data_IF_870346547215
#
_entry.id   IF_870346547215
#
_cell.length_a   1.000
_cell.length_b   1.000
_cell.length_c   1.000
_cell.angle_alpha   90.00
_cell.angle_beta   90.00
_cell.angle_gamma   90.00
#
_symmetry.space_group_name_H-M   'P 1'
#
loop_
_entity.id
_entity.type
_entity.pdbx_description
1 polymer ?
#
# COMPACT_ATOMS: atom_id res chain seq x y z
N UNK A 1 -33.91 70.11 -5.11
CA UNK A 1 -33.90 69.87 -6.17
C UNK A 1 -33.93 68.85 -5.96
N UNK A 2 -34.72 67.67 -5.46
CA UNK A 2 -36.00 67.59 -5.83
C UNK A 2 -36.13 66.57 -6.60
N UNK A 3 -36.69 65.32 -6.65
CA UNK A 3 -36.85 64.13 -7.34
C UNK A 3 -36.41 63.12 -7.25
N UNK A 4 -36.68 61.26 -7.26
CA UNK A 4 -37.90 61.26 -7.01
C UNK A 4 -38.11 59.39 -6.46
N UNK A 5 -38.61 58.80 -5.80
CA UNK A 5 -38.73 57.40 -5.02
C UNK A 5 -39.48 57.16 -6.43
N UNK A 6 -39.81 56.03 -6.81
CA UNK A 6 -40.44 54.95 -7.71
C UNK A 6 -40.44 53.70 -6.44
N UNK A 7 -41.42 53.66 -5.71
CA UNK A 7 -42.33 52.30 -5.20
C UNK A 7 -43.08 51.75 -6.54
N UNK A 8 -43.12 50.46 -6.79
CA UNK A 8 -44.08 49.45 -7.33
C UNK A 8 -44.96 48.67 -6.36
N UNK A 9 -45.94 49.18 -6.63
CA UNK A 9 -47.41 48.06 -5.58
C UNK A 9 -47.43 46.96 -5.68
N UNK A 10 -47.86 45.91 -5.18
CA UNK A 10 -48.00 44.40 -5.46
C UNK A 10 -49.90 44.89 -5.02
N UNK A 11 -51.01 45.04 -5.97
CA UNK A 11 -52.20 44.45 -5.24
C UNK A 11 -52.94 43.64 -6.11
N UNK A 12 -53.49 43.13 -6.28
CA UNK A 12 -54.80 42.18 -6.56
C UNK A 12 -55.00 41.42 -8.15
N UNK A 13 -54.81 40.46 -8.44
CA UNK A 13 -55.88 39.73 -7.92
C UNK A 13 -56.33 38.29 -8.04
N UNK A 14 -57.52 38.43 -7.41
CA UNK A 14 -58.19 37.35 -6.57
C UNK A 14 -59.49 36.60 -7.86
N UNK A 15 -59.67 35.54 -7.87
CA UNK A 15 -60.94 35.28 -8.25
C UNK A 15 -61.51 34.86 -9.10
N UNK A 16 -61.35 33.33 -9.42
CA UNK A 16 -62.08 32.38 -10.22
C UNK A 16 -61.93 30.60 -9.58
N UNK A 17 -63.28 30.19 -9.28
CA UNK A 17 -63.57 28.84 -9.05
C UNK A 17 -63.10 27.99 -9.03
N UNK A 18 -63.75 27.36 -7.91
CA UNK A 18 -63.62 25.56 -7.31
C UNK A 18 -64.21 24.57 -8.51
N UNK A 19 -63.49 23.83 -9.00
CA UNK A 19 -64.19 22.62 -9.15
C UNK A 19 -63.73 21.31 -8.77
N UNK A 20 -64.49 20.96 -7.50
CA UNK A 20 -64.04 19.54 -7.23
C UNK A 20 -63.87 18.29 -8.52
N UNK A 21 -62.38 18.01 -8.42
CA UNK A 21 -61.69 17.20 -8.95
C UNK A 21 -61.07 16.26 -8.38
N UNK A 22 -61.25 14.64 -8.18
CA UNK A 22 -60.42 14.12 -7.17
C UNK A 22 -59.12 13.78 -7.47
N UNK A 23 -58.32 14.28 -7.16
CA UNK A 23 -56.72 14.49 -7.28
C UNK A 23 -56.02 12.99 -6.45
N UNK A 24 -56.25 12.12 -7.18
CA UNK A 24 -55.45 10.84 -6.62
C UNK A 24 -53.95 11.40 -6.28
N UNK A 25 -53.25 11.48 -4.85
CA UNK A 25 -51.98 11.58 -5.06
C UNK A 25 -51.40 10.47 -5.12
N UNK A 26 -51.00 10.76 -6.33
CA UNK A 26 -49.80 9.49 -6.71
C UNK A 26 -48.04 10.37 -5.78
N UNK A 27 -48.11 8.95 -4.90
CA UNK A 27 -47.09 9.58 -4.06
C UNK A 27 -46.05 8.51 -4.80
N UNK A 28 -45.41 9.40 -5.23
CA UNK A 28 -44.12 8.83 -6.06
C UNK A 28 -43.01 8.73 -4.78
N UNK A 29 -43.31 7.26 -4.05
CA UNK A 29 -41.91 7.13 -3.96
C UNK A 29 -40.96 7.13 -4.59
N UNK A 30 -40.00 8.30 -4.54
CA UNK A 30 -38.88 8.55 -4.51
C UNK A 30 -37.48 7.95 -3.99
N UNK A 31 -37.88 6.02 -4.16
CA UNK A 31 -36.45 5.29 -3.42
C UNK A 31 -35.64 6.21 -3.67
N UNK A 32 -34.61 6.93 -3.09
CA UNK A 32 -33.38 7.37 -2.43
C UNK A 32 -32.79 6.00 -3.05
N UNK A 33 -33.05 5.77 -3.92
CA UNK A 33 -31.40 4.62 -3.71
C UNK A 33 -30.24 5.57 -3.28
N UNK A 34 -30.01 5.19 -2.27
CA UNK A 34 -28.48 5.62 -1.34
C UNK A 34 -27.27 5.73 -2.37
N UNK A 35 -27.43 7.05 -3.01
CA UNK A 35 -25.81 7.46 -3.26
C UNK A 35 -24.99 6.04 -2.76
N UNK A 36 -24.19 5.16 -3.27
CA UNK A 36 -22.87 4.89 -2.77
C UNK A 36 -21.98 5.99 -3.17
N UNK A 37 -21.27 5.79 -2.27
CA UNK A 37 -19.92 7.01 -2.56
C UNK A 37 -19.04 6.41 -3.38
N UNK A 38 -18.57 7.15 -4.53
CA UNK A 38 -18.08 6.57 -5.41
C UNK A 38 -18.46 5.50 -6.47
N UNK A 39 -18.97 6.23 -7.21
CA UNK A 39 -19.08 5.30 -9.04
C UNK A 39 -17.72 5.28 -9.17
N UNK A 40 -17.31 4.11 -9.26
CA UNK A 40 -16.25 3.37 -10.02
C UNK A 40 -16.41 3.61 -11.69
N UNK A 41 -15.21 4.49 -12.12
CA UNK A 41 -15.56 4.76 -13.32
C UNK A 41 -15.14 3.99 -14.11
N UNK A 42 -14.93 2.55 -13.88
CA UNK A 42 -14.70 1.38 -14.31
C UNK A 42 -15.28 0.33 -13.77
N UNK A 43 -15.48 -1.20 -14.28
CA UNK A 43 -16.52 -1.91 -13.87
C UNK A 43 -15.24 -2.68 -13.28
N UNK A 44 -15.18 -3.17 -12.30
CA UNK A 44 -14.67 -4.24 -11.20
C UNK A 44 -14.16 -5.36 -11.64
N UNK A 45 -13.18 -5.86 -10.89
CA UNK A 45 -12.65 -6.99 -12.04
C UNK A 45 -11.46 -6.75 -12.72
N UNK A 46 -10.87 -7.34 -13.53
CA UNK A 46 -10.14 -7.16 -14.95
C UNK A 46 -10.45 -6.59 -15.81
N UNK A 47 -10.03 -5.05 -16.31
CA UNK A 47 -10.85 -4.48 -17.36
C UNK A 47 -9.64 -4.38 -18.22
N UNK A 48 -8.32 -4.62 -18.43
CA UNK A 48 -7.47 -4.79 -19.22
C UNK A 48 -6.93 -6.06 -19.46
N UNK A 49 -6.84 -6.70 -20.48
CA UNK A 49 -5.44 -7.96 -20.14
C UNK A 49 -5.10 -8.57 -22.11
N UNK A 50 -3.79 -8.20 -22.08
CA UNK A 50 -3.08 -8.64 -23.10
C UNK A 50 -2.09 -9.44 -22.80
N UNK A 51 -2.58 -10.91 -23.09
CA UNK A 51 -1.67 -11.98 -22.40
C UNK A 51 -0.47 -12.07 -23.34
N UNK A 52 -0.53 -11.36 -24.42
CA UNK A 52 1.15 -11.84 -25.33
C UNK A 52 2.00 -10.67 -24.48
N UNK A 53 1.35 -9.87 -23.78
CA UNK A 53 2.55 -8.61 -23.37
C UNK A 53 2.83 -8.44 -21.65
N UNK A 54 1.95 -9.15 -20.86
CA UNK A 54 1.70 -9.35 -19.98
C UNK A 54 2.76 -10.54 -19.49
N UNK A 55 2.76 -10.30 -18.30
CA UNK A 55 3.55 -11.56 -17.26
C UNK A 55 3.08 -12.47 -16.83
N UNK A 56 2.16 -13.10 -17.38
CA UNK A 56 0.93 -14.35 -16.66
C UNK A 56 1.57 -14.91 -15.72
N UNK A 57 0.70 -14.88 -14.44
CA UNK A 57 0.84 -15.17 -13.11
C UNK A 57 -0.71 -15.43 -12.40
N UNK A 58 -0.62 -15.83 -11.50
CA UNK A 58 -1.98 -15.11 -10.39
C UNK A 58 -1.55 -13.72 -9.44
N UNK A 59 -2.44 -13.21 -9.14
CA UNK A 59 -2.14 -12.64 -8.13
C UNK A 59 -2.89 -13.07 -6.63
N UNK A 60 -2.20 -12.41 -5.62
CA UNK A 60 -2.32 -12.65 -4.43
C UNK A 60 -2.86 -11.78 -3.39
N UNK A 61 -4.25 -11.27 -2.99
CA UNK A 61 -4.05 -10.38 -1.76
C UNK A 61 -5.07 -10.58 -0.92
N UNK A 62 -4.93 -9.66 0.37
CA UNK A 62 -6.41 -9.74 1.10
C UNK A 62 -6.90 -8.29 1.12
N UNK A 63 -8.17 -9.08 0.67
CA UNK A 63 -9.56 -8.25 0.16
C UNK A 63 -9.77 -7.60 1.74
N UNK A 64 -10.84 -6.48 1.66
CA UNK A 64 -11.45 -5.61 2.64
C UNK A 64 -12.26 -6.47 3.09
N UNK A 65 -12.67 -7.30 3.19
CA UNK A 65 -13.51 -8.63 3.99
C UNK A 65 -13.10 -9.33 4.47
N UNK A 66 -11.89 -9.26 5.00
CA UNK A 66 -11.12 -10.12 5.62
C UNK A 66 -11.01 -11.58 5.08
N UNK A 67 -10.92 -11.88 3.53
CA UNK A 67 -10.49 -13.48 2.89
C UNK A 67 -9.35 -12.52 2.19
N UNK A 68 -8.40 -13.79 2.24
CA UNK A 68 -7.22 -14.11 1.12
C UNK A 68 -7.86 -14.31 -0.12
N UNK A 69 -7.07 -14.07 -1.47
CA UNK A 69 -7.73 -14.44 -2.47
C UNK A 69 -6.74 -14.74 -3.38
N UNK A 70 -5.98 -15.90 -4.09
CA UNK A 70 -5.67 -15.65 -5.16
C UNK A 70 -6.80 -15.77 -6.45
N UNK A 71 -6.36 -14.68 -7.01
CA UNK A 71 -7.18 -14.77 -8.72
C UNK A 71 -6.02 -14.96 -10.14
N UNK A 72 -6.68 -15.60 -11.02
CA UNK A 72 -6.19 -15.11 -12.69
C UNK A 72 -6.34 -14.04 -13.26
N UNK A 73 -5.48 -13.82 -14.18
CA UNK A 73 -5.45 -12.82 -14.70
C UNK A 73 -6.46 -11.57 -15.89
N UNK A 74 -7.85 -13.27 -15.45
CA UNK A 74 -9.23 -12.52 -15.74
C UNK A 74 -10.01 -12.09 -14.78
N UNK A 75 -9.28 -12.57 -13.59
CA UNK A 75 -10.13 -11.84 -12.72
C UNK A 75 -10.81 -12.72 -12.31
N UNK A 76 -10.67 -14.22 -12.41
CA UNK A 76 -11.69 -15.42 -11.73
C UNK A 76 -10.57 -15.85 -10.24
N UNK A 77 -11.29 -15.80 -9.08
CA UNK A 77 -11.05 -16.16 -8.12
C UNK A 77 -10.50 -17.68 -8.47
N UNK A 78 -9.42 -17.97 -7.95
CA UNK A 78 -8.82 -19.87 -8.28
C UNK A 78 -8.79 -20.02 -6.52
N UNK A 79 -8.34 -19.52 -5.51
CA UNK A 79 -8.41 -20.01 -4.46
C UNK A 79 -8.37 -19.02 -3.43
N UNK A 80 -9.29 -19.42 -2.20
CA UNK A 80 -9.83 -18.64 -0.93
C UNK A 80 -9.43 -19.07 0.24
N UNK A 81 -9.17 -18.07 1.22
CA UNK A 81 -8.45 -18.31 2.44
C UNK A 81 -9.27 -17.40 3.32
N UNK A 82 -10.12 -17.91 4.66
CA UNK A 82 -11.02 -17.18 5.23
C UNK A 82 -9.67 -16.47 6.28
N UNK A 83 -8.99 -16.15 5.82
CA UNK A 83 -7.96 -15.23 6.77
C UNK A 83 -7.09 -14.25 6.22
N UNK A 84 -7.39 -13.07 6.92
CA UNK A 84 -6.74 -11.49 6.49
C UNK A 84 -5.06 -11.75 6.59
N UNK A 85 -4.62 -10.82 6.13
CA UNK A 85 -2.95 -10.54 6.68
C UNK A 85 -3.34 -8.86 6.08
N UNK A 86 -1.43 -8.13 6.95
CA UNK A 86 -0.86 -7.15 6.64
C UNK A 86 0.42 -7.07 6.18
N UNK A 87 0.53 -7.69 5.26
CA UNK A 87 0.29 -8.11 4.28
C UNK A 87 -0.36 -9.47 4.58
N UNK A 88 -1.38 -10.32 3.51
CA UNK A 88 -1.31 -11.47 3.42
C UNK A 88 0.38 -11.78 2.00
N UNK A 89 1.23 -12.63 2.23
CA UNK A 89 2.46 -13.36 1.44
C UNK A 89 2.76 -14.57 1.26
N UNK A 90 2.74 -14.41 -0.34
CA UNK A 90 3.04 -16.01 -0.51
C UNK A 90 4.60 -16.16 0.09
N UNK A 91 5.10 -17.88 -0.03
CA UNK A 91 6.09 -18.39 0.77
C UNK A 91 6.46 -18.63 -0.54
N UNK A 92 8.00 -18.55 -1.17
CA UNK A 92 8.61 -19.40 -2.05
C UNK A 92 8.29 -20.69 -1.86
N UNK A 93 7.93 -21.80 -2.57
CA UNK A 93 8.54 -23.24 -2.47
C UNK A 93 9.77 -23.54 -2.05
N UNK A 94 10.65 -22.92 -2.52
CA UNK A 94 12.33 -23.17 -1.99
C UNK A 94 12.69 -22.99 -0.84
N UNK A 95 11.94 -22.52 0.12
CA UNK A 95 12.13 -21.73 0.91
C UNK A 95 11.61 -23.16 2.14
N UNK A 96 10.55 -23.65 2.08
CA UNK A 96 9.66 -24.92 2.41
C UNK A 96 9.79 -26.08 1.85
N UNK A 97 10.84 -26.41 1.38
CA UNK A 97 11.26 -27.92 0.74
C UNK A 97 10.15 -27.97 -0.17
N UNK A 98 10.22 -27.14 -0.76
CA UNK A 98 9.13 -27.44 -1.95
C UNK A 98 7.87 -27.68 -1.81
N UNK A 99 7.17 -26.86 -1.07
CA UNK A 99 5.42 -27.41 -0.58
C UNK A 99 5.31 -25.99 -1.63
N UNK A 100 4.38 -26.35 -2.68
CA UNK A 100 3.67 -25.46 -3.01
C UNK A 100 2.50 -24.72 -2.40
N UNK A 101 2.01 -23.30 -2.75
CA UNK A 101 0.73 -22.80 -2.44
C UNK A 101 0.78 -22.56 -0.56
N UNK A 102 1.58 -22.21 0.01
CA UNK A 102 1.90 -21.61 1.14
C UNK A 102 1.56 -20.04 1.26
N UNK A 103 1.49 -19.39 2.06
CA UNK A 103 1.05 -18.19 2.03
C UNK A 103 1.46 -18.14 4.01
N UNK A 104 2.01 -16.71 4.16
CA UNK A 104 1.77 -15.79 5.55
C UNK A 104 0.65 -15.31 6.22
N UNK A 105 -0.51 -15.52 6.85
CA UNK A 105 -1.47 -14.49 6.99
C UNK A 105 -1.65 -14.10 8.57
N UNK A 106 -2.63 -13.60 8.86
CA UNK A 106 -3.08 -13.32 10.23
C UNK A 106 -4.03 -14.58 11.04
N UNK A 107 -3.79 -15.28 11.66
CA UNK A 107 -4.47 -16.66 12.36
C UNK A 107 -5.36 -15.98 13.08
N UNK A 108 -4.89 -15.18 14.00
CA UNK A 108 -6.11 -14.47 15.10
C UNK A 108 -5.96 -13.37 15.43
N UNK A 109 -7.12 -12.25 15.60
CA UNK A 109 -6.91 -10.64 15.95
C UNK A 109 -7.76 -10.34 17.20
N UNK A 110 -7.15 -9.83 18.25
CA UNK A 110 -8.06 -9.22 18.72
C UNK A 110 -8.80 -7.34 18.15
N UNK A 111 -9.93 -7.21 18.75
CA UNK A 111 -10.86 -5.91 18.21
C UNK A 111 -9.52 -5.27 19.55
N UNK A 112 -8.54 -4.12 19.21
CA UNK A 112 -7.83 -3.72 20.08
C UNK A 112 -8.85 -2.59 20.88
N UNK A 113 -8.90 -2.83 22.26
CA UNK A 113 -8.56 -2.04 23.18
C UNK A 113 -7.70 -0.73 23.66
N UNK A 114 -7.56 0.39 22.27
CA UNK A 114 -6.85 1.53 22.12
C UNK A 114 -4.93 0.98 22.81
N UNK A 115 -4.68 0.54 22.10
CA UNK A 115 -3.15 0.34 21.49
C UNK A 115 -2.91 1.50 20.13
N UNK A 116 -3.81 1.83 20.08
CA UNK A 116 -3.78 2.63 18.50
C UNK A 116 -4.42 4.10 19.77
N UNK A 117 -2.57 4.84 20.21
CA UNK A 117 -3.33 6.07 21.16
C UNK A 117 -3.82 7.17 20.18
N UNK A 118 -4.01 6.86 19.10
CA UNK A 118 -4.39 8.32 17.76
C UNK A 118 -5.69 8.40 18.18
N UNK A 119 -5.99 9.82 18.87
CA UNK A 119 -7.42 10.09 18.54
C UNK A 119 -8.25 10.17 17.89
N UNK A 120 -9.61 9.55 17.73
CA UNK A 120 -9.71 9.49 16.49
C UNK A 120 -10.03 8.06 15.39
N UNK A 121 -9.04 7.19 15.56
CA UNK A 121 -8.74 6.52 14.79
C UNK A 121 -9.72 5.18 14.97
N UNK A 122 -10.52 4.68 14.35
CA UNK A 122 -11.49 3.51 14.68
C UNK A 122 -10.66 2.04 15.03
N UNK A 123 -11.03 1.28 16.31
CA UNK A 123 -9.72 0.51 16.57
C UNK A 123 -9.21 -0.56 15.86
N UNK A 124 -8.17 -0.38 15.91
CA UNK A 124 -7.08 -1.05 14.85
C UNK A 124 -7.37 -2.78 15.15
N UNK A 125 -7.37 -3.68 14.46
CA UNK A 125 -7.40 -4.94 14.82
C UNK A 125 -5.46 -5.40 15.46
N UNK A 126 -5.25 -5.20 16.61
CA UNK A 126 -4.46 -5.86 16.70
C UNK A 126 -4.12 -7.61 16.49
N UNK A 127 -2.79 -7.77 15.72
CA UNK A 127 -2.94 -9.30 15.38
C UNK A 127 -1.95 -9.96 16.47
N UNK A 128 -2.47 -10.76 17.06
CA UNK A 128 -2.41 -12.06 18.21
C UNK A 128 -1.63 -12.57 17.93
N UNK A 129 -2.03 -13.63 16.97
CA UNK A 129 -1.32 -14.61 15.89
C UNK A 129 -1.02 -14.64 14.67
N UNK A 130 0.31 -14.62 14.29
CA UNK A 130 0.82 -14.66 12.43
C UNK A 130 1.12 -15.99 12.19
N UNK A 131 0.39 -16.69 11.21
CA UNK A 131 1.23 -17.97 10.67
C UNK A 131 1.16 -18.12 9.06
N UNK A 132 2.05 -19.10 8.70
CA UNK A 132 1.98 -19.78 7.69
C UNK A 132 0.59 -21.06 7.86
N UNK A 133 0.04 -20.87 6.64
CA UNK A 133 -1.07 -21.78 5.75
C UNK A 133 -0.29 -22.51 4.97
N UNK A 134 -1.40 -23.52 5.20
CA UNK A 134 -0.85 -24.66 2.99
C UNK A 134 -1.82 -23.93 2.19
N UNK A 135 -2.14 -24.73 1.22
CA UNK A 135 -3.10 -24.47 0.44
C UNK A 135 -5.04 -24.90 0.70
N UNK A 136 -4.77 -25.80 1.63
CA UNK A 136 -6.32 -25.81 1.98
C UNK A 136 -6.68 -25.51 3.37
N UNK A 137 -5.57 -24.27 3.71
CA UNK A 137 -5.71 -23.16 4.67
C UNK A 137 -5.66 -23.63 5.93
N UNK A 138 -4.98 -25.09 6.41
CA UNK A 138 -4.33 -25.99 7.62
C UNK A 138 -2.97 -25.03 7.92
N UNK A 139 -3.42 -24.29 9.53
CA UNK A 139 -1.72 -23.63 9.83
C UNK A 139 -1.03 -24.69 9.96
N UNK A 140 0.06 -24.54 9.50
CA UNK A 140 1.56 -25.26 9.76
C UNK A 140 2.42 -24.82 10.57
N UNK A 141 2.55 -23.33 10.80
CA UNK A 141 3.25 -22.71 11.71
C UNK A 141 2.23 -21.18 12.07
N UNK A 142 3.15 -21.23 13.51
CA UNK A 142 2.23 -19.98 13.98
C UNK A 142 3.58 -19.22 15.00
N UNK A 143 2.91 -17.99 14.65
CA UNK A 143 3.86 -17.12 16.16
C UNK A 143 2.73 -16.22 16.73
N UNK A 144 2.91 -15.95 17.97
CA UNK A 144 2.25 -15.24 18.85
C UNK A 144 2.36 -15.40 20.25
N UNK A 145 1.51 -16.99 21.03
CA UNK A 145 2.66 -17.15 22.35
C UNK A 145 3.15 -16.84 22.91
N UNK A 146 4.70 -17.22 22.03
CA UNK A 146 5.68 -17.04 22.24
C UNK A 146 6.37 -15.74 21.99
N UNK A 147 5.59 -14.71 21.66
CA UNK A 147 5.84 -13.50 21.38
C UNK A 147 6.08 -12.53 22.58
N UNK A 148 6.48 -11.20 22.71
CA UNK A 148 6.40 -10.91 23.70
C UNK A 148 5.06 -10.63 24.51
N UNK A 149 4.58 -10.71 25.47
CA UNK A 149 3.28 -10.41 26.14
C UNK A 149 2.20 -11.81 25.52
N UNK A 150 2.62 -12.93 24.85
CA UNK A 150 1.58 -13.63 24.12
C UNK A 150 1.24 -13.11 22.98
N UNK A 151 1.70 -11.86 22.03
CA UNK A 151 0.68 -11.13 21.36
C UNK A 151 2.07 -10.95 20.23
N UNK A 152 1.49 -11.29 18.88
CA UNK A 152 2.85 -11.07 17.75
C UNK A 152 2.56 -9.56 17.55
N UNK A 153 1.56 -8.87 17.75
CA UNK A 153 1.62 -7.28 17.24
C UNK A 153 2.12 -7.29 15.70
N UNK A 154 2.23 -8.23 14.63
CA UNK A 154 2.95 -8.00 13.23
C UNK A 154 2.47 -7.03 12.74
N UNK A 155 2.73 -6.27 11.95
CA UNK A 155 1.96 -5.36 11.28
C UNK A 155 2.97 -4.96 9.85
N UNK A 156 2.82 -4.12 8.49
CA UNK A 156 3.08 -4.12 7.22
C UNK A 156 4.09 -5.47 6.77
N UNK A 157 4.98 -6.01 7.02
CA UNK A 157 5.57 -7.07 6.61
C UNK A 157 6.03 -8.42 7.46
N UNK A 158 6.34 -9.80 6.57
CA UNK A 158 6.62 -10.58 7.31
C UNK A 158 6.83 -11.74 6.05
N UNK A 159 8.36 -12.28 6.17
CA UNK A 159 8.73 -13.30 4.63
C UNK A 159 9.49 -14.23 5.42
N UNK A 160 9.36 -15.17 4.84
CA UNK A 160 10.32 -16.21 5.07
C UNK A 160 11.86 -16.33 4.69
N UNK A 161 12.57 -16.32 5.74
CA UNK A 161 14.49 -16.35 5.11
C UNK A 161 14.57 -18.07 4.60
N UNK A 162 15.60 -17.71 3.93
CA UNK A 162 16.75 -18.51 3.66
C UNK A 162 17.03 -19.79 4.27
N UNK A 163 17.29 -19.20 5.78
CA UNK A 163 17.60 -20.27 6.80
C UNK A 163 16.55 -20.89 7.51
N UNK A 164 15.28 -21.01 6.73
CA UNK A 164 13.96 -21.37 7.65
C UNK A 164 13.12 -20.70 8.61
N UNK A 165 13.88 -19.39 9.12
CA UNK A 165 13.78 -18.41 9.81
C UNK A 165 11.94 -17.58 9.59
N UNK A 166 11.86 -16.76 10.29
CA UNK A 166 10.68 -15.63 9.40
C UNK A 166 11.24 -14.58 10.23
N UNK A 167 11.44 -13.57 9.09
CA UNK A 167 11.60 -12.45 9.67
C UNK A 167 9.98 -11.89 9.82
N UNK A 168 9.38 -10.72 10.70
CA UNK A 168 8.38 -9.62 10.62
C UNK A 168 8.59 -8.71 11.71
N UNK A 169 7.74 -7.73 11.45
CA UNK A 169 7.85 -6.00 11.91
C UNK A 169 6.52 -6.40 12.65
N UNK A 170 6.84 -5.86 13.81
CA UNK A 170 6.14 -5.72 14.98
C UNK A 170 6.41 -4.25 15.82
N UNK A 171 5.30 -4.07 16.12
CA UNK A 171 4.60 -2.50 16.89
C UNK A 171 4.84 -3.46 18.66
N UNK A 172 5.85 -2.64 19.25
CA UNK A 172 5.70 -2.28 21.04
C UNK A 172 5.56 -0.64 21.18
N UNK A 173 4.89 -1.12 22.15
CA UNK A 173 4.11 0.29 22.79
C UNK A 173 4.27 -0.28 24.00
N UNK A 174 5.56 1.03 24.59
CA UNK A 174 5.64 1.22 25.80
C UNK A 174 6.49 2.86 26.31
N UNK A 175 6.26 3.34 27.28
CA UNK A 175 6.92 4.63 27.41
C UNK A 175 8.62 4.54 27.20
N UNK A 176 9.19 5.77 26.50
CA UNK A 176 10.41 6.09 25.98
C UNK A 176 10.73 7.46 26.25
N UNK A 177 11.87 7.74 27.57
CA UNK A 177 12.20 8.51 27.99
C UNK A 177 12.46 9.69 26.85
N UNK A 178 12.03 10.83 27.26
CA UNK A 178 12.44 12.12 26.22
C UNK A 178 11.25 12.16 25.42
N UNK A 179 10.20 11.17 25.09
CA UNK A 179 9.44 11.29 24.51
C UNK A 179 7.82 11.99 24.96
N UNK A 180 7.26 13.23 24.14
CA UNK A 180 6.00 13.67 24.77
C UNK A 180 5.08 12.76 24.59
N UNK A 181 4.60 11.82 23.84
CA UNK A 181 3.47 10.86 23.73
C UNK A 181 4.01 10.03 25.15
N UNK A 182 2.93 9.19 25.69
CA UNK A 182 3.29 9.02 27.13
C UNK A 182 3.17 7.58 27.06
N UNK A 183 3.59 7.06 25.51
CA UNK A 183 3.65 6.03 25.18
C UNK A 183 4.00 5.95 23.70
N UNK A 184 5.20 5.41 23.29
CA UNK A 184 5.63 5.07 21.70
C UNK A 184 5.12 3.97 21.45
N UNK A 185 4.87 3.89 20.08
CA UNK A 185 4.72 2.54 19.24
C UNK A 185 5.82 2.36 18.59
N UNK A 186 6.82 1.55 19.00
CA UNK A 186 8.31 1.58 18.55
C UNK A 186 8.00 0.14 17.39
N UNK A 187 8.54 0.10 16.18
CA UNK A 187 9.24 -0.63 15.40
C UNK A 187 10.11 -1.21 15.40
N UNK A 188 9.42 -2.91 15.77
CA UNK A 188 10.93 -3.70 15.71
C UNK A 188 10.89 -4.97 14.84
N UNK A 189 11.89 -4.72 14.96
CA UNK A 189 12.06 -6.08 13.77
C UNK A 189 12.47 -7.50 14.90
N UNK A 190 11.74 -8.55 14.39
CA UNK A 190 12.18 -10.27 14.91
C UNK A 190 12.17 -11.23 13.71
N UNK A 191 13.40 -11.85 13.83
CA UNK A 191 13.49 -12.84 13.39
C UNK A 191 13.22 -14.27 14.22
N UNK A 192 12.09 -15.07 13.72
CA UNK A 192 11.77 -16.18 14.62
C UNK A 192 12.04 -17.46 14.26
N UNK A 193 12.55 -18.65 14.71
CA UNK A 193 13.48 -20.02 14.20
C UNK A 193 11.73 -20.59 14.01
N UNK A 194 12.27 -21.80 13.55
CA UNK A 194 11.00 -22.41 13.34
C UNK A 194 10.23 -23.28 14.59
N UNK A 195 10.51 -23.45 15.59
CA UNK A 195 10.34 -23.21 16.77
C UNK A 195 9.75 -22.33 17.60
N UNK A 196 9.44 -21.09 17.07
CA UNK A 196 8.90 -19.94 17.41
C UNK A 196 9.89 -18.78 18.36
N UNK A 197 10.99 -19.69 18.88
CA UNK A 197 11.46 -18.78 19.60
C UNK A 197 12.65 -17.31 19.00
N UNK A 198 12.40 -16.08 19.46
CA UNK A 198 13.01 -15.19 18.19
C UNK A 198 14.65 -15.33 19.05
N UNK A 199 15.24 -15.68 17.80
CA UNK A 199 16.54 -15.39 17.53
C UNK A 199 17.49 -14.32 17.27
N UNK A 200 16.53 -13.33 16.53
CA UNK A 200 17.48 -11.64 16.53
C UNK A 200 16.36 -10.84 16.42
N UNK A 201 16.84 -9.65 16.75
CA UNK A 201 15.95 -8.78 17.49
C UNK A 201 16.54 -7.06 16.78
N UNK A 202 15.92 -6.04 16.34
CA UNK A 202 16.31 -4.89 16.02
C UNK A 202 15.52 -3.91 16.19
N UNK A 203 14.99 -2.88 17.62
CA UNK A 203 14.68 -1.79 17.83
C UNK A 203 14.77 -0.47 17.26
N UNK A 204 13.92 0.58 16.57
CA UNK A 204 13.76 1.57 15.85
C UNK A 204 14.15 2.82 16.76
N UNK A 205 13.79 2.42 17.58
CA UNK A 205 14.22 3.49 19.07
C UNK A 205 15.52 3.54 19.54
N UNK A 206 16.54 2.65 19.42
CA UNK A 206 17.61 2.22 19.38
C UNK A 206 18.82 3.16 18.30
N UNK A 207 18.15 3.26 17.41
CA UNK A 207 19.07 4.30 16.04
C UNK A 207 18.90 5.00 15.50
N UNK A 208 17.74 5.70 16.19
CA UNK A 208 17.32 7.44 15.80
C UNK A 208 18.86 8.09 15.35
N UNK A 209 19.58 8.01 15.81
CA UNK A 209 20.38 9.05 15.62
C UNK A 209 21.58 8.31 14.57
N UNK A 210 21.49 7.43 14.14
CA UNK A 210 21.89 6.85 12.94
C UNK A 210 21.23 7.21 11.27
N UNK A 211 19.61 7.27 11.58
CA UNK A 211 19.15 7.91 10.27
C UNK A 211 19.29 9.49 9.79
N UNK A 212 20.31 9.93 10.14
CA UNK A 212 20.49 11.23 10.45
C UNK A 212 19.80 12.63 10.01
N UNK A 213 18.69 12.44 11.09
CA UNK A 213 17.90 13.61 11.42
C UNK A 213 18.63 14.22 11.86
N UNK A 214 18.35 16.02 12.01
CA UNK A 214 18.76 16.95 12.50
C UNK A 214 18.41 17.27 13.80
N UNK A 215 18.99 17.89 14.66
CA UNK A 215 18.44 18.26 16.06
C UNK A 215 16.97 18.42 16.39
N UNK A 216 16.93 19.66 15.51
CA UNK A 216 15.32 20.01 15.49
C UNK A 216 14.45 18.86 15.15
N UNK A 217 14.78 18.44 14.38
CA UNK A 217 13.75 16.98 14.08
C UNK A 217 13.43 16.41 14.49
N UNK A 218 14.63 15.69 15.01
CA UNK A 218 14.75 14.96 16.49
C UNK A 218 14.08 14.94 17.73
N UNK A 219 14.29 16.78 17.58
CA UNK A 219 13.06 17.61 19.05
C UNK A 219 12.05 17.63 17.91
N UNK A 220 11.17 17.78 17.10
CA UNK A 220 10.06 17.49 16.58
C UNK A 220 9.43 15.88 16.92
N UNK A 221 10.00 15.16 16.23
CA UNK A 221 9.94 13.33 16.47
C UNK A 221 9.25 13.31 18.34
N UNK A 222 10.30 14.02 19.32
CA UNK A 222 10.46 13.99 20.05
C UNK A 222 9.34 14.33 21.20
N UNK A 223 8.92 15.56 20.85
CA UNK A 223 7.57 16.53 20.84
C UNK A 223 6.67 16.43 21.03
N UNK A 224 6.62 15.21 20.02
CA UNK A 224 5.27 14.80 18.74
C UNK A 224 4.64 14.16 19.82
N UNK A 225 3.54 14.09 20.03
CA UNK A 225 2.15 13.49 20.88
C UNK A 225 1.47 12.40 20.32
N UNK A 226 2.15 12.39 18.74
CA UNK A 226 1.79 11.09 17.82
C UNK A 226 2.75 9.50 18.51
N UNK A 227 2.45 8.47 19.10
CA UNK A 227 2.72 7.62 19.38
C UNK A 227 3.76 6.74 18.00
N UNK A 228 3.47 6.54 16.87
CA UNK A 228 3.44 6.28 15.69
C UNK A 228 4.66 7.29 15.07
N UNK A 229 5.43 7.63 15.42
CA UNK A 229 6.62 8.48 15.22
C UNK A 229 7.44 8.44 13.82
N UNK A 230 7.51 6.66 13.56
CA UNK A 230 8.68 6.31 12.47
C UNK A 230 7.33 5.63 11.44
N UNK A 231 6.83 4.81 11.81
CA UNK A 231 5.81 3.78 10.92
C UNK A 231 6.55 3.40 10.26
N UNK A 232 7.10 2.39 10.22
CA UNK A 232 7.83 1.59 9.63
C UNK A 232 6.80 0.57 8.57
N UNK A 233 6.96 0.40 7.79
CA UNK A 233 6.11 -0.38 6.77
C UNK A 233 6.27 -1.22 5.53
N UNK A 234 8.16 -1.48 5.69
CA UNK A 234 8.15 -2.90 5.21
C UNK A 234 9.77 -3.55 5.76
N UNK A 235 10.12 -4.79 5.70
CA UNK A 235 11.36 -5.11 6.54
C UNK A 235 11.77 -6.45 5.45
N UNK A 236 12.50 -6.29 4.41
CA UNK A 236 12.97 -7.50 3.83
C UNK A 236 14.70 -7.42 3.64
N UNK A 237 14.60 -9.11 2.95
CA UNK A 237 16.40 -9.28 3.19
C UNK A 237 17.22 -7.81 1.64
N UNK A 238 17.99 -7.50 1.60
CA UNK A 238 18.73 -7.02 0.56
C UNK A 238 18.56 -7.92 -0.54
N UNK A 239 18.86 -9.45 -0.61
CA UNK A 239 18.96 -10.52 -1.27
C UNK A 239 20.67 -9.97 -1.84
N UNK A 240 20.97 -11.73 -2.27
CA UNK A 240 21.83 -11.81 -3.52
C UNK A 240 21.52 -10.12 -4.51
N UNK A 241 22.79 -9.79 -5.11
CA UNK A 241 22.86 -8.19 -5.82
C UNK A 241 24.45 -8.03 -6.58
N UNK A 242 24.41 -7.47 -7.52
CA UNK A 242 26.03 -7.15 -8.02
C UNK A 242 27.06 -6.17 -6.82
N UNK A 243 26.22 -5.62 -6.37
CA UNK A 243 26.96 -4.60 -5.62
C UNK A 243 28.06 -5.22 -4.62
N UNK A 244 27.89 -6.40 -3.60
CA UNK A 244 27.91 -6.87 -2.38
C UNK A 244 28.67 -7.95 -3.42
N UNK A 245 28.65 -8.43 -4.62
CA UNK A 245 30.00 -9.03 -5.59
C UNK A 245 31.20 -8.62 -5.62
N UNK A 246 30.74 -6.63 -6.11
CA UNK A 246 32.06 -5.95 -6.17
C UNK A 246 32.53 -5.39 -5.04
N UNK A 247 32.18 -6.01 -3.62
CA UNK A 247 32.46 -5.47 -2.74
C UNK A 247 32.02 -4.82 -1.68
N UNK A 248 30.72 -4.06 -1.99
CA UNK A 248 30.33 -3.34 -1.15
C UNK A 248 29.35 -3.96 -0.36
N UNK A 249 30.08 -4.03 1.21
CA UNK A 249 29.51 -4.50 2.03
C UNK A 249 28.00 -3.64 2.34
N UNK A 250 27.25 -2.75 2.27
CA UNK A 250 26.22 -2.22 2.77
C UNK A 250 25.24 -2.99 2.17
N UNK A 251 25.28 -3.67 1.23
CA UNK A 251 24.37 -4.23 0.52
C UNK A 251 24.28 -5.80 0.57
N UNK A 252 24.97 -6.20 1.37
CA UNK A 252 25.17 -7.68 1.88
C UNK A 252 24.07 -9.01 1.86
N UNK A 253 24.08 -10.07 1.08
CA UNK A 253 22.58 -10.53 1.05
C UNK A 253 21.62 -10.41 2.17
N UNK A 254 22.41 -10.68 3.16
CA UNK A 254 21.80 -10.68 4.68
C UNK A 254 21.46 -9.45 5.30
N UNK A 255 21.28 -8.70 5.20
CA UNK A 255 21.11 -7.22 5.43
C UNK A 255 19.47 -7.41 5.16
N UNK A 256 19.27 -6.45 6.22
CA UNK A 256 17.88 -5.60 5.95
C UNK A 256 17.68 -4.43 5.44
N UNK A 257 16.51 -4.56 4.53
CA UNK A 257 16.23 -2.61 4.02
C UNK A 257 14.72 -2.69 4.34
N UNK A 258 14.60 -1.68 4.96
CA UNK A 258 13.15 -1.15 5.21
C UNK A 258 12.95 0.63 5.16
N UNK A 259 11.76 0.71 5.03
CA UNK A 259 11.42 1.88 4.95
C UNK A 259 10.02 2.59 5.86
N UNK A 260 10.29 3.87 6.19
CA UNK A 260 9.62 4.61 7.58
C UNK A 260 9.10 5.39 6.51
N UNK A 261 7.55 5.68 6.73
CA UNK A 261 6.57 6.57 6.16
C UNK A 261 6.63 7.90 6.90
N UNK A 262 6.84 7.80 8.69
CA UNK A 262 6.43 9.05 8.65
C UNK A 262 7.81 9.80 8.88
N UNK A 263 9.13 8.81 9.23
CA UNK A 263 10.26 9.40 9.16
C UNK A 263 10.22 9.31 7.79
N UNK A 264 10.25 9.12 7.01
CA UNK A 264 10.21 10.25 5.40
C UNK A 264 12.12 9.53 4.63
N UNK A 265 12.26 7.73 4.89
CA UNK A 265 13.70 7.54 4.53
C UNK A 265 13.54 6.32 4.24
N UNK A 266 14.51 5.82 3.90
CA UNK A 266 14.54 4.34 2.88
C UNK A 266 16.07 3.66 3.78
N UNK A 267 16.19 2.89 4.94
CA UNK A 267 17.59 2.56 5.34
C UNK A 267 18.11 0.97 5.30
N UNK A 268 19.27 0.65 5.15
CA UNK A 268 19.68 -0.37 5.48
C UNK A 268 20.63 -1.27 6.60
N UNK A 269 19.60 -2.15 6.76
CA UNK A 269 20.36 -2.50 8.20
C UNK A 269 21.38 -3.50 7.94
N UNK A 270 22.79 -3.21 8.71
CA UNK A 270 23.75 -4.85 9.12
C UNK A 270 23.62 -5.72 10.00
N UNK A 271 23.10 -6.90 9.52
CA UNK A 271 21.98 -7.56 10.07
C UNK A 271 23.33 -8.42 11.40
N UNK A 272 24.75 -8.27 11.58
CA UNK A 272 25.43 -8.47 12.14
C UNK A 272 25.99 -7.45 13.11
N UNK A 273 25.91 -6.60 12.60
CA UNK A 273 26.47 -5.58 13.78
C UNK A 273 24.78 -4.61 13.95
N UNK A 274 23.95 -4.41 13.65
CA UNK A 274 22.44 -4.12 14.23
C UNK A 274 23.00 -2.50 13.78
N UNK A 275 23.64 -1.82 12.89
CA UNK A 275 23.75 -0.40 12.69
C UNK A 275 23.24 -0.13 11.14
N UNK A 276 22.51 1.12 11.18
CA UNK A 276 22.24 1.24 10.29
C UNK A 276 23.63 1.67 8.75
N UNK A 277 23.64 0.93 7.87
CA UNK A 277 24.81 0.93 6.71
C UNK A 277 24.45 2.35 5.73
N UNK A 278 23.29 2.48 5.23
CA UNK A 278 22.68 3.11 4.25
C UNK A 278 21.82 3.50 4.61
N UNK A 279 21.21 4.96 4.05
CA UNK A 279 20.07 5.32 3.72
C UNK A 279 19.73 6.15 2.78
N UNK A 280 18.50 6.66 2.00
CA UNK A 280 17.96 7.45 1.36
C UNK A 280 17.04 8.40 2.02
N UNK A 281 17.44 9.31 1.93
CA UNK A 281 16.43 10.63 2.83
C UNK A 281 17.21 10.34 4.66
N UNK A 282 16.44 10.89 5.37
CA UNK A 282 15.25 12.16 5.34
C UNK A 282 15.31 13.61 4.53
N UNK A 283 16.51 13.73 4.33
CA UNK A 283 16.76 15.21 3.34
C UNK A 283 16.38 14.23 2.10
N UNK A 284 15.73 15.11 1.43
CA UNK A 284 15.51 15.22 -0.46
C UNK A 284 15.53 16.87 -1.19
N UNK A 285 16.59 16.79 -1.88
CA UNK A 285 16.24 17.79 -2.82
C UNK A 285 15.04 18.38 -2.94
N UNK A 286 14.42 19.59 -3.25
CA UNK A 286 13.08 19.68 -3.78
C UNK A 286 12.43 19.41 -5.11
N UNK A 287 11.40 19.18 -5.14
CA UNK A 287 10.95 18.99 -6.66
C UNK A 287 10.85 20.07 -7.49
N UNK A 288 11.47 20.18 -8.45
CA UNK A 288 11.76 21.67 -9.25
C UNK A 288 10.53 22.38 -9.01
N UNK A 289 10.54 23.79 -9.47
CA UNK A 289 9.40 24.94 -8.99
C UNK A 289 8.25 25.11 -9.83
N UNK A 290 8.31 24.09 -11.05
CA UNK A 290 7.28 23.94 -11.75
C UNK A 290 5.86 22.76 -11.23
N UNK A 291 6.66 22.04 -10.09
CA UNK A 291 5.65 21.15 -9.54
C UNK A 291 5.39 19.43 -10.52
N UNK A 292 6.09 19.56 -11.29
CA UNK A 292 5.54 18.55 -12.65
C UNK A 292 6.77 17.93 -12.59
N UNK A 293 6.83 16.50 -11.38
CA UNK A 293 7.52 15.67 -11.46
C UNK A 293 7.56 14.63 -12.83
N UNK A 294 6.69 14.55 -14.00
CA UNK A 294 6.00 13.71 -15.02
C UNK A 294 6.66 14.49 -15.66
N UNK A 295 7.51 15.76 -16.12
CA UNK A 295 8.37 15.67 -17.44
C UNK A 295 10.01 16.08 -17.09
N UNK A 296 9.99 15.47 -16.41
CA UNK A 296 11.93 15.16 -15.63
C UNK A 296 12.35 13.42 -16.39
N UNK A 297 13.10 14.27 -17.15
CA UNK A 297 14.46 13.36 -17.71
C UNK A 297 14.71 12.49 -16.69
N UNK A 298 15.05 10.95 -16.93
CA UNK A 298 16.02 10.29 -16.49
C UNK A 298 17.45 9.64 -17.15
N UNK A 299 18.05 9.55 -16.75
CA UNK A 299 18.36 9.34 -14.99
C UNK A 299 18.73 10.87 -14.49
N UNK A 300 18.19 11.12 -13.19
CA UNK A 300 18.34 11.90 -12.29
C UNK A 300 18.28 11.71 -11.09
N UNK A 301 19.00 12.79 -10.37
CA UNK A 301 19.41 12.50 -8.51
C UNK A 301 18.02 12.24 -8.33
N UNK A 302 17.75 11.60 -7.02
CA UNK A 302 16.58 11.54 -6.38
C UNK A 302 16.36 12.38 -5.78
N UNK A 303 14.75 13.10 -6.21
CA UNK A 303 14.34 14.36 -5.32
C UNK A 303 13.14 14.00 -4.58
N UNK A 304 12.36 15.42 -4.18
CA UNK A 304 11.97 14.86 -2.87
C UNK A 304 11.28 13.60 -2.88
N UNK A 305 10.86 12.33 -1.85
CA UNK A 305 10.05 11.25 -1.94
C UNK A 305 9.10 12.05 -0.67
N UNK A 306 8.09 11.22 -0.79
CA UNK A 306 7.02 11.32 0.08
C UNK A 306 6.32 10.01 0.48
N UNK A 307 6.41 9.72 2.04
CA UNK A 307 5.44 8.70 2.54
C UNK A 307 5.64 7.60 1.84
N UNK A 308 6.59 7.43 1.35
CA UNK A 308 6.56 6.09 0.39
C UNK A 308 6.13 4.49 1.62
N UNK A 309 6.26 3.63 0.80
CA UNK A 309 5.93 1.96 0.67
C UNK A 309 6.69 1.21 0.05
N UNK A 310 7.09 0.35 0.56
CA UNK A 310 7.30 -1.22 -0.18
C UNK A 310 9.05 -0.71 -0.68
N UNK A 311 10.01 -0.49 -0.27
CA UNK A 311 11.23 -0.22 -0.89
C UNK A 311 12.02 -1.36 -0.62
N UNK A 312 12.78 -2.04 -1.73
CA UNK A 312 13.03 -3.65 -2.05
C UNK A 312 13.98 -3.51 -3.39
N UNK A 313 15.49 -4.17 -3.09
CA UNK A 313 16.17 -4.26 -3.94
C UNK A 313 15.69 -5.24 -4.94
N UNK A 314 15.77 -5.23 -6.06
CA UNK A 314 15.10 -5.48 -7.25
C UNK A 314 16.08 -7.22 -7.26
N UNK A 315 15.30 -8.05 -7.26
CA UNK A 315 15.56 -9.20 -7.31
C UNK A 315 16.89 -9.88 -8.31
N UNK A 316 18.00 -10.48 -8.08
CA UNK A 316 19.19 -11.17 -9.35
C UNK A 316 17.96 -11.97 -10.27
N UNK A 317 18.10 -11.97 -11.58
CA UNK A 317 17.57 -12.61 -12.80
C UNK A 317 16.55 -11.25 -13.51
N UNK A 318 16.20 -10.31 -12.83
CA UNK A 318 15.21 -9.36 -13.36
C UNK A 318 15.67 -8.40 -13.52
N UNK A 319 15.14 -7.42 -14.54
CA UNK A 319 15.49 -6.21 -15.30
C UNK A 319 15.64 -5.52 -14.45
N UNK A 320 16.62 -4.34 -14.14
CA UNK A 320 17.50 -3.37 -13.22
C UNK A 320 17.56 -4.44 -11.82
N UNK A 321 17.94 -5.69 -11.57
CA UNK A 321 18.85 -6.63 -10.33
C UNK A 321 19.51 -5.54 -9.38
N UNK A 322 19.69 -5.45 -8.30
CA UNK A 322 20.24 -4.51 -8.21
C UNK A 322 20.11 -2.83 -7.41
N UNK A 323 19.40 -3.00 -8.16
CA UNK A 323 18.35 -1.11 -7.93
C UNK A 323 17.62 -1.19 -7.27
N UNK A 324 17.21 -0.43 -6.26
CA UNK A 324 15.89 -0.09 -5.30
C UNK A 324 14.98 0.28 -6.02
N UNK A 325 13.75 -0.67 -6.27
CA UNK A 325 12.47 0.09 -6.00
C UNK A 325 11.54 0.19 -4.97
N UNK A 326 10.68 1.50 -5.34
CA UNK A 326 9.78 1.97 -4.51
C UNK A 326 8.89 2.25 -5.06
N UNK A 327 7.73 2.21 -4.01
CA UNK A 327 6.18 3.25 -4.52
C UNK A 327 6.56 4.19 -3.57
N UNK A 328 6.52 5.70 -4.34
CA UNK A 328 6.46 6.89 -3.42
C UNK A 328 4.98 7.55 -3.90
N UNK A 329 5.04 7.32 -2.46
CA UNK A 329 3.18 7.61 -2.42
C UNK A 329 3.06 9.47 -2.95
N UNK A 330 3.96 10.33 -2.65
CA UNK A 330 3.70 11.48 -2.58
C UNK A 330 2.69 11.79 -1.42
N UNK A 331 2.81 11.20 -0.34
CA UNK A 331 1.78 11.48 0.80
C UNK A 331 2.46 12.36 2.20
N UNK A 332 1.39 12.62 2.95
CA UNK A 332 2.70 13.57 4.34
C UNK A 332 3.08 12.56 4.80
N UNK A 333 4.27 12.62 4.59
CA UNK A 333 5.47 12.43 5.73
C UNK A 333 7.01 13.59 6.08
N UNK A 334 7.54 13.41 6.83
CA UNK A 334 8.96 14.16 7.36
C UNK A 334 8.66 14.54 8.58
N UNK A 335 9.57 15.71 9.49
CA UNK A 335 9.88 16.14 10.38
C UNK A 335 10.39 17.74 10.18
N UNK A 336 10.05 18.77 9.95
CA UNK A 336 8.80 18.93 9.62
C UNK A 336 7.93 18.13 8.07
N UNK A 337 6.56 17.85 8.47
CA UNK A 337 5.91 17.16 7.15
C UNK A 337 5.91 17.74 6.75
N UNK A 338 6.48 17.04 4.84
CA UNK A 338 6.78 17.75 4.11
C UNK A 338 4.90 18.15 3.25
N UNK A 339 4.94 19.29 2.54
CA UNK A 339 3.65 19.92 1.96
C UNK A 339 3.81 19.06 0.57
N UNK A 340 3.04 18.50 0.48
CA UNK A 340 2.80 17.41 -0.77
C UNK A 340 2.21 18.58 -1.67
N UNK A 341 2.51 18.65 -2.95
CA UNK A 341 2.07 19.29 -3.99
C UNK A 341 1.05 18.65 -4.56
N UNK A 342 -0.16 18.58 -4.61
CA UNK A 342 -1.26 18.28 -5.63
C UNK A 342 -1.75 17.32 -6.85
N UNK A 343 -0.30 18.06 -8.03
CA UNK A 343 -0.44 17.93 -8.90
C UNK A 343 0.07 17.00 -9.65
N UNK A 344 0.99 16.34 -9.00
CA UNK A 344 2.05 15.32 -9.68
C UNK A 344 1.43 13.55 -9.19
N UNK A 345 0.82 13.08 -7.85
CA UNK A 345 0.09 12.07 -8.35
C UNK A 345 1.46 11.15 -7.68
N UNK A 346 0.90 10.05 -7.40
CA UNK A 346 2.00 8.84 -7.03
C UNK A 346 2.88 8.81 -8.51
N UNK A 347 4.57 8.35 -7.55
CA UNK A 347 5.36 7.28 -8.26
C UNK A 347 5.44 6.10 -8.48
N UNK A 348 6.00 5.19 -9.28
CA UNK A 348 6.99 4.59 -8.88
C UNK A 348 8.13 4.68 -9.57
N UNK A 349 9.18 4.42 -8.45
CA UNK A 349 11.04 5.12 -8.77
C UNK A 349 11.62 3.51 -8.60
N UNK A 350 12.75 3.17 -9.78
CA UNK A 350 13.76 2.82 -9.90
C UNK A 350 14.97 3.53 -9.64
N UNK A 351 15.89 3.41 -8.60
CA UNK A 351 17.20 4.31 -8.05
C UNK A 351 18.25 3.60 -7.66
N UNK A 352 19.14 3.82 -8.93
CA UNK A 352 20.68 2.97 -8.34
C UNK A 352 20.71 3.34 -7.09
N UNK A 353 20.82 2.69 -6.09
CA UNK A 353 21.13 2.61 -4.46
C UNK A 353 22.39 3.41 -4.38
N UNK A 354 23.71 3.21 -5.06
CA UNK A 354 25.16 3.66 -5.21
C UNK A 354 25.05 5.34 -5.05
N UNK A 355 24.55 5.52 -6.29
CA UNK A 355 24.73 6.85 -7.16
C UNK A 355 23.38 7.31 -6.92
N UNK A 356 22.33 7.03 -5.99
CA UNK A 356 21.11 7.70 -5.57
C UNK A 356 20.67 8.56 -6.95
N UNK A 357 20.61 7.90 -8.42
CA UNK A 357 19.84 8.46 -9.22
C UNK A 357 18.27 7.81 -9.42
N UNK A 358 17.70 8.40 -9.92
CA UNK A 358 16.47 7.81 -10.31
C UNK A 358 16.81 7.02 -11.79
N UNK A 359 16.52 6.31 -12.45
CA UNK A 359 17.18 5.44 -13.58
C UNK A 359 16.04 4.70 -14.21
N UNK A 360 14.94 4.98 -13.78
CA UNK A 360 13.73 4.45 -14.45
C UNK A 360 12.38 4.98 -13.58
N UNK A 361 11.00 5.39 -13.84
CA UNK A 361 9.82 5.84 -13.25
C UNK A 361 8.50 5.96 -13.75
N UNK A 362 7.57 5.52 -13.12
CA UNK A 362 6.16 5.20 -13.46
C UNK A 362 5.42 6.79 -13.00
N UNK A 363 5.05 6.96 -13.71
CA UNK A 363 3.52 8.09 -12.96
C UNK A 363 2.35 8.08 -14.10
N UNK A 364 0.95 8.74 -13.88
CA UNK A 364 0.39 8.74 -14.91
C UNK A 364 0.26 9.06 -15.97
N UNK A 365 1.12 9.73 -16.21
CA UNK A 365 1.83 10.44 -17.35
C UNK A 365 2.60 9.34 -18.29
N UNK A 366 3.02 8.56 -17.96
CA UNK A 366 4.22 7.58 -18.29
C UNK A 366 2.59 6.72 -19.03
N UNK A 367 1.21 6.24 -18.76
CA UNK A 367 0.65 5.80 -19.40
C UNK A 367 -0.44 6.94 -20.29
N UNK A 368 -0.12 8.04 -20.66
CA UNK A 368 -0.77 9.13 -21.27
C UNK A 368 -2.12 9.86 -20.79
N UNK A 369 -1.87 9.56 -19.26
CA UNK A 369 -3.24 10.51 -18.74
C UNK A 369 -2.63 11.29 -17.15
N UNK A 370 -3.39 12.55 -16.88
CA UNK A 370 -3.16 13.43 -15.98
C UNK A 370 -2.23 12.61 -15.26
N UNK A 371 -1.06 13.16 -14.22
CA UNK A 371 -0.42 12.87 -13.29
C UNK A 371 -1.34 12.43 -11.71
N UNK A 372 -2.65 13.24 -11.60
CA UNK A 372 -3.60 12.62 -10.65
C UNK A 372 -4.16 11.31 -10.60
N UNK A 373 -3.86 11.15 -11.58
CA UNK A 373 -4.66 10.18 -12.18
C UNK A 373 -4.38 8.62 -11.35
N UNK A 374 -3.11 8.45 -11.00
CA UNK A 374 -2.47 7.63 -9.91
C UNK A 374 -2.10 8.12 -8.68
N UNK A 375 -2.93 7.93 -8.24
CA UNK A 375 -2.51 8.02 -6.58
C UNK A 375 -2.96 7.38 -5.62
N UNK A 376 -2.11 7.04 -4.52
CA UNK A 376 -2.10 6.41 -3.12
C UNK A 376 -1.33 7.25 -2.22
N UNK A 377 -2.27 7.90 -1.66
CA UNK A 377 -1.27 8.90 -0.51
C UNK A 377 -0.45 7.80 0.85
N UNK A 378 -0.96 6.81 1.00
CA UNK A 378 -0.73 5.16 1.56
C UNK A 378 -0.67 4.21 1.65
N UNK A 379 -0.60 3.31 1.73
CA UNK A 379 -0.25 1.86 1.54
C UNK A 379 0.39 1.58 -0.16
N UNK A 380 0.23 -0.22 -0.65
CA UNK A 380 0.40 -0.02 -1.84
C UNK A 380 2.23 -0.62 -2.28
N UNK A 381 1.97 -1.09 -2.80
CA UNK A 381 3.33 -1.92 -3.37
C UNK A 381 3.61 -2.08 -4.96
N UNK A 382 5.12 -2.08 -5.63
CA UNK A 382 5.40 -2.39 -6.59
C UNK A 382 6.20 -3.58 -6.75
N UNK A 383 6.50 -4.01 -8.04
CA UNK A 383 7.24 -5.64 -8.26
C UNK A 383 7.73 -5.73 -9.71
N UNK A 384 9.22 -5.25 -9.54
CA UNK A 384 9.42 -5.31 -11.02
C UNK A 384 9.50 -7.05 -11.66
N UNK A 385 8.86 -7.65 -12.69
CA UNK A 385 8.40 -8.55 -13.32
C UNK A 385 9.58 -9.65 -14.29
N UNK A 386 9.66 -10.62 -14.65
CA UNK A 386 10.87 -11.54 -15.48
C UNK A 386 10.69 -10.87 -16.71
N UNK A 387 9.36 -10.57 -17.42
CA UNK A 387 9.30 -9.68 -18.66
C UNK A 387 9.97 -8.12 -19.09
N UNK A 388 10.01 -7.77 -17.60
CA UNK A 388 10.86 -6.48 -17.41
C UNK A 388 9.71 -5.65 -17.21
N UNK A 389 8.15 -5.72 -17.58
CA UNK A 389 7.35 -4.97 -17.24
C UNK A 389 7.25 -4.62 -14.89
N UNK A 390 6.83 -3.82 -15.07
CA UNK A 390 6.06 -3.97 -13.74
C UNK A 390 4.90 -3.57 -13.44
N UNK A 391 4.99 -4.65 -12.24
CA UNK A 391 3.02 -4.93 -11.59
C UNK A 391 3.23 -4.10 -10.28
N UNK A 392 2.12 -2.95 -10.22
CA UNK A 392 2.00 -2.15 -9.48
C UNK A 392 0.54 -2.13 -8.54
N UNK A 393 0.70 -2.38 -7.68
CA UNK A 393 -0.48 -1.78 -6.55
C UNK A 393 -1.22 -0.28 -6.49
N UNK A 394 -2.11 -0.18 -6.77
CA UNK A 394 -2.68 1.57 -6.20
C UNK A 394 -3.20 1.41 -5.24
N UNK A 395 -3.19 0.73 -3.69
CA UNK A 395 -4.14 0.36 -3.08
C UNK A 395 -5.15 0.45 -2.43
N UNK A 396 -4.94 2.35 -2.10
CA UNK A 396 -5.81 3.33 -1.72
C UNK A 396 -7.46 2.68 -2.54
N UNK A 397 -7.18 2.52 -3.82
CA UNK A 397 -8.84 2.64 -4.37
C UNK A 397 -8.84 0.87 -4.64
N UNK A 398 -7.65 0.18 -4.59
CA UNK A 398 -7.60 -1.05 -4.84
C UNK A 398 -7.60 -1.69 -6.11
N UNK A 399 -6.59 -0.61 -6.94
CA UNK A 399 -6.50 -1.12 -8.47
C UNK A 399 -5.47 -1.57 -8.70
N UNK A 400 -4.64 -2.69 -9.27
CA UNK A 400 -3.86 -3.85 -9.70
C UNK A 400 -3.51 -3.45 -11.47
N UNK A 401 -2.12 -3.36 -11.56
CA UNK A 401 -2.08 -3.18 -13.18
C UNK A 401 -0.24 -3.56 -13.48
N UNK A 402 0.02 -4.30 -14.38
CA UNK A 402 0.99 -3.81 -14.91
C UNK A 402 1.48 -3.31 -16.21
N UNK A 403 2.28 -2.36 -16.32
CA UNK A 403 2.44 -1.44 -17.06
C UNK A 403 4.23 -2.15 -18.03
N UNK A 404 4.55 -1.51 -18.87
CA UNK A 404 5.80 -1.86 -19.42
C UNK A 404 6.69 -1.39 -19.22
N UNK A 405 8.15 -1.31 -19.41
CA UNK A 405 9.19 -0.49 -19.17
C UNK A 405 8.46 1.23 -20.00
N UNK A 406 7.76 1.57 -20.83
CA UNK A 406 7.49 2.16 -21.46
C UNK A 406 6.36 2.50 -20.87
N UNK A 407 5.58 2.54 -20.05
CA UNK A 407 4.54 2.68 -19.38
C UNK A 407 3.59 2.65 -19.72
N UNK A 408 2.80 1.55 -20.81
CA UNK A 408 1.84 1.45 -21.47
C UNK A 408 1.29 0.51 -20.20
N UNK A 409 0.24 0.41 -19.94
CA UNK A 409 -0.65 -0.78 -18.86
C UNK A 409 -1.04 -1.53 -19.97
N UNK A 410 -0.82 -3.16 -19.44
CA UNK A 410 -1.24 -4.12 -20.32
C UNK A 410 -1.82 -5.20 -19.70
N UNK A 411 -1.71 -4.70 -18.15
CA UNK A 411 -3.33 -5.45 -17.39
C UNK A 411 -3.71 -4.65 -16.33
N UNK A 412 -5.20 -4.94 -16.06
CA UNK A 412 -5.69 -4.29 -14.75
C UNK A 412 -6.43 -4.65 -14.29
N UNK A 413 -6.71 -4.63 -12.73
CA UNK A 413 -7.80 -4.89 -12.56
C UNK A 413 -8.91 -4.20 -10.98
N UNK A 414 -9.34 -4.26 -11.24
CA UNK A 414 -10.11 -3.19 -9.65
C UNK A 414 -10.60 -4.43 -8.55
N UNK A 415 -10.09 -4.46 -7.06
CA UNK A 415 -10.96 -5.07 -5.94
C UNK A 415 -12.03 -5.12 -6.22
N UNK A 416 -12.48 -5.72 -5.85
CA UNK A 416 -14.75 -6.31 -6.05
C UNK A 416 -14.82 -6.10 -4.55
N UNK A 417 -14.03 -6.61 -3.79
CA UNK A 417 -14.73 -6.69 -1.97
C UNK A 417 -13.74 -6.03 -1.14
N UNK A 418 -14.80 -5.22 -1.11
CA UNK A 418 -14.64 -4.01 -0.20
C UNK A 418 -14.59 -4.21 1.32
N UNK A 419 -13.95 -3.55 2.37
CA UNK A 419 -14.44 -3.65 3.67
C UNK A 419 -15.81 -2.73 3.58
N UNK A 420 -16.97 -3.54 4.45
CA UNK A 420 -18.30 -2.58 4.97
C UNK A 420 -17.98 -1.79 6.05
N UNK A 421 -18.48 -0.45 6.03
CA UNK A 421 -18.77 0.11 7.44
C UNK A 421 -19.59 1.23 7.18
N UNK A 422 -19.71 1.85 8.75
CA UNK A 422 -20.60 2.90 8.13
C UNK A 422 -19.59 4.58 8.74
N UNK A 423 -19.72 5.42 7.80
CA UNK A 423 -19.74 6.51 8.52
C UNK A 423 -19.61 6.98 9.05
N UNK A 424 -19.11 7.24 10.08
CA UNK A 424 -18.85 7.91 11.83
C UNK A 424 -19.75 9.07 12.05
N UNK A 425 -19.82 9.99 10.67
CA UNK A 425 -20.79 11.05 11.28
C UNK A 425 -22.36 11.31 10.79
N UNK A 426 -22.36 10.77 9.67
CA UNK A 426 -23.51 10.29 8.96
C UNK A 426 -24.14 9.22 9.37
N UNK A 427 -23.67 8.13 10.01
CA UNK A 427 -24.08 6.45 9.77
C UNK A 427 -24.44 5.94 8.56
N UNK A 428 -24.22 6.62 7.45
CA UNK A 428 -24.14 5.91 5.87
C UNK A 428 -23.40 4.74 5.79
N UNK A 429 -23.68 4.11 4.94
CA UNK A 429 -22.64 2.69 4.46
C UNK A 429 -22.00 2.87 3.77
N UNK A 430 -20.31 2.35 4.23
CA UNK A 430 -19.29 2.85 3.25
C UNK A 430 -18.82 1.92 2.94
N UNK A 431 -17.84 1.76 2.07
CA UNK A 431 -17.24 0.68 1.17
C UNK A 431 -15.39 0.93 1.02
N UNK A 432 -15.16 0.18 1.67
CA UNK A 432 -13.73 0.37 1.04
C UNK A 432 -12.87 -0.51 0.36
N UNK A 433 -12.40 -0.49 -0.51
CA UNK A 433 -11.65 -0.82 -1.63
C UNK A 433 -10.29 -0.74 -1.86
N UNK A 434 -9.67 -0.65 -0.56
CA UNK A 434 -7.85 -0.60 -0.46
C UNK A 434 -7.39 -2.16 0.38
N UNK A 435 -6.43 -2.26 -0.60
CA UNK A 435 -5.72 -3.58 -0.66
C UNK A 435 -4.02 -3.26 -0.29
N UNK A 436 -3.85 -3.38 1.20
CA UNK A 436 -2.60 -3.34 1.68
C UNK A 436 -1.38 -3.69 0.73
N UNK A 437 -1.18 -4.47 -0.19
CA UNK A 437 -0.23 -4.95 -0.95
C UNK A 437 -0.56 -6.35 -2.10
N UNK A 438 -0.62 -6.25 -3.08
CA UNK A 438 -1.43 -7.18 -3.62
C UNK A 438 0.54 -8.00 -4.43
N UNK A 439 0.73 -9.15 -5.23
CA UNK A 439 1.59 -9.58 -5.43
C UNK A 439 1.25 -10.85 -6.58
N UNK A 440 1.95 -10.28 -7.51
CA UNK A 440 1.94 -11.18 -8.68
C UNK A 440 2.74 -12.65 -7.95
N UNK A 441 2.62 -13.63 -8.18
CA UNK A 441 2.60 -15.34 -8.33
C UNK A 441 2.81 -16.32 -9.01
N UNK A 442 4.00 -16.23 -9.47
CA UNK A 442 4.07 -17.34 -10.79
C UNK A 442 3.46 -18.72 -10.62
N UNK A 443 2.77 -19.11 -11.68
CA UNK A 443 1.82 -20.04 -11.94
C UNK A 443 1.89 -21.74 -11.37
N UNK A 444 3.73 -21.83 -11.12
CA UNK A 444 4.46 -23.09 -10.54
C UNK A 444 4.28 -22.63 -8.93
N UNK A 445 4.16 -21.78 -8.30
CA UNK A 445 3.52 -21.75 -6.93
C UNK A 445 2.64 -22.09 -6.76
N UNK A 446 1.49 -22.39 -7.46
CA UNK A 446 0.30 -23.36 -7.08
C UNK A 446 0.66 -24.65 -7.17
N UNK A 447 -0.01 -25.43 -6.36
CA UNK A 447 -0.09 -26.97 -6.71
C UNK A 447 -0.17 -27.46 -8.21
N UNK A 448 -0.12 -28.35 -9.00
CA UNK A 448 0.10 -28.99 -9.89
C UNK A 448 -1.32 -28.79 -10.78
N UNK A 449 -1.74 -28.49 -11.92
CA UNK A 449 -3.45 -28.41 -12.23
C UNK A 449 -4.49 -27.48 -11.36
N UNK A 450 -3.80 -26.40 -10.89
CA UNK A 450 -4.12 -25.19 -10.16
C UNK A 450 -4.89 -24.32 -12.05
N UNK A 451 -6.31 -24.39 -12.26
CA UNK A 451 -6.43 -23.36 -12.75
C UNK A 451 -5.93 -21.86 -13.33
N UNK A 452 -6.05 -21.71 -14.60
CA UNK A 452 -5.93 -20.40 -14.68
C UNK A 452 -5.92 -19.86 -16.40
N UNK A 453 -6.65 -18.37 -16.79
CA UNK A 453 -6.55 -18.48 -18.02
C UNK A 453 -6.46 -17.36 -18.89
N UNK A 454 -5.67 -17.62 -19.97
CA UNK A 454 -4.98 -16.26 -20.96
C UNK A 454 -5.59 -15.82 -21.82
N UNK A 455 -7.15 -15.56 -21.71
CA UNK A 455 -8.12 -14.82 -22.44
C UNK A 455 -8.20 -13.66 -22.37
N UNK A 456 -7.74 -12.67 -23.93
CA UNK A 456 -7.46 -11.51 -23.79
C UNK A 456 -8.66 -10.66 -23.17
N UNK A 457 -8.78 -9.23 -22.63
CA UNK A 457 -9.75 -8.63 -22.13
C UNK A 457 -9.25 -7.40 -22.37
N UNK A 458 -10.46 -6.86 -23.53
CA UNK A 458 -10.18 -5.25 -24.43
C UNK A 458 -10.46 -4.62 -23.13
N UNK A 459 -10.03 -3.10 -23.23
CA UNK A 459 -10.10 -2.26 -22.21
C UNK A 459 -12.02 -1.68 -22.77
N UNK A 460 -12.22 -1.18 -21.27
CA UNK A 460 -13.58 -0.71 -21.73
C UNK A 460 -14.11 0.12 -22.60
N UNK A 461 -15.17 0.34 -23.48
CA UNK A 461 -15.18 1.34 -24.44
C UNK A 461 -15.59 2.65 -23.92
N UNK A 462 -14.67 3.21 -24.09
CA UNK A 462 -15.28 4.59 -23.82
C UNK A 462 -16.37 5.50 -24.08
N UNK A 463 -17.01 5.67 -24.94
CA UNK A 463 -17.77 5.27 -25.58
C UNK A 463 -19.59 5.18 -24.72
N UNK A 464 -18.87 4.63 -23.98
CA UNK A 464 -20.72 4.34 -22.99
C UNK A 464 -20.62 4.99 -21.79
N UNK A 465 -19.34 5.71 -21.46
CA UNK A 465 -19.39 6.48 -20.08
C UNK A 465 -19.64 8.02 -19.93
N UNK A 466 -19.30 8.39 -21.53
CA UNK A 466 -20.25 9.87 -21.70
C UNK A 466 -21.15 9.90 -21.34
N UNK A 467 -21.56 11.01 -20.44
CA UNK A 467 -22.84 11.33 -20.03
C UNK A 467 -22.82 12.41 -21.28
N UNK A 468 -24.51 11.64 -21.92
CA UNK A 468 -24.50 12.31 -23.16
C UNK A 468 -25.44 13.70 -23.03
N UNK A 469 -25.49 14.68 -22.89
CA UNK A 469 -25.97 16.20 -22.92
C UNK A 469 -27.23 15.89 -23.14
N UNK A 470 -28.63 15.33 -22.97
CA UNK A 470 -29.67 16.07 -23.68
C UNK A 470 -30.09 17.39 -23.62
#
# INVERSE_FOLDING_TARGET
MAGEKHRFSIETFLEASISRGACAAVLVLAATAGASAEPSVYPTGTTIYDPARTYNSYVLFAGGDDVTRLVDLTGKVVREWNYTGLPAAFIDPALVGGARGRIFVTLESEEGKGTDLTPGRAQTRVRKTVGEVDWDGKPVWSFGPAAPGGVARQHHDIARLPNGNTLLLANISYPLPGFAAPQVLDDVAYEVNPDGDIVWTWAASDHLDEIGFTADELNLIKGSKNPDYLHVNNLKPVGPNHWFDEGDQRFAPDNLIFDSRNGNFIAIIDRKTRKIVWTLGPHFPPVSEDGTTTSRKVPRPVDQISGQHDAQIIPVGLPGAGNLLVFDNQGEAGYPRASVTFTGGSRVLEIDPVSKQIVWQYTGASSGNPGWTFRSTHISNARRLPNGNTFIDEGQIGRFFQVTPEGEIVWEYLNPYPRRGKDAQTGRPTRNYSVYRAQPVPYDWAPEGTPHSETAIAPPENAGFRVTSK
#
